data_IF_859863100976
#
_entry.id   IF_859863100976
#
_cell.length_a   1.000
_cell.length_b   1.000
_cell.length_c   1.000
_cell.angle_alpha   90.00
_cell.angle_beta   90.00
_cell.angle_gamma   90.00
#
_symmetry.space_group_name_H-M   'P 1'
#
loop_
_entity.id
_entity.type
_entity.pdbx_description
1 polymer ?
#
# COMPACT_ATOMS: atom_id res chain seq x y z
N UNK A 1 -2.00 -31.69 23.94
CA UNK A 1 -2.37 -30.82 23.86
C UNK A 1 -1.92 -29.87 22.31
N UNK A 2 -2.83 -29.19 21.98
CA UNK A 2 -3.13 -29.52 20.19
C UNK A 2 -1.92 -28.25 19.60
N UNK A 3 -1.42 -28.76 18.33
CA UNK A 3 -0.50 -28.05 17.61
C UNK A 3 -0.88 -27.06 17.33
N UNK A 4 -0.21 -25.86 17.95
CA UNK A 4 -0.51 -24.28 16.82
C UNK A 4 -0.17 -24.51 15.51
N UNK A 5 -0.80 -24.87 14.46
CA UNK A 5 -0.38 -24.70 12.92
C UNK A 5 -0.50 -23.32 12.73
N UNK A 6 0.60 -22.17 13.30
CA UNK A 6 0.94 -20.86 12.75
C UNK A 6 1.26 -21.55 11.56
N UNK A 7 -0.13 -21.37 10.45
CA UNK A 7 -0.19 -21.50 8.82
C UNK A 7 0.09 -20.06 8.67
N UNK A 8 1.49 -20.13 8.35
CA UNK A 8 1.96 -18.60 8.18
C UNK A 8 1.12 -18.46 6.57
N UNK A 9 0.13 -17.50 6.17
CA UNK A 9 -0.77 -17.26 5.27
C UNK A 9 0.50 -16.94 3.97
N UNK A 10 0.83 -17.52 3.48
CA UNK A 10 1.96 -17.00 2.40
C UNK A 10 1.88 -15.31 1.99
N UNK A 11 2.58 -14.42 2.17
CA UNK A 11 2.09 -13.52 1.61
C UNK A 11 1.96 -13.71 0.48
N UNK A 12 0.65 -12.65 0.05
CA UNK A 12 0.30 -12.12 -1.23
C UNK A 12 1.22 -11.75 -1.99
N UNK A 13 1.51 -12.46 -3.07
CA UNK A 13 2.63 -11.68 -4.14
C UNK A 13 2.21 -10.76 -4.21
N UNK A 14 3.47 -9.76 -4.77
CA UNK A 14 3.37 -8.35 -4.62
C UNK A 14 2.93 -8.03 -5.95
N UNK A 15 1.84 -7.03 -6.13
CA UNK A 15 1.77 -6.22 -6.97
C UNK A 15 2.36 -5.85 -7.86
N UNK A 16 2.20 -6.31 -9.52
CA UNK A 16 3.53 -5.34 -10.33
C UNK A 16 2.81 -4.75 -11.32
N UNK A 17 2.80 -3.52 -11.31
CA UNK A 17 2.25 -2.75 -12.31
C UNK A 17 2.67 -2.77 -13.90
N UNK A 18 1.52 -2.96 -14.65
CA UNK A 18 1.71 -3.53 -15.92
C UNK A 18 1.72 -5.07 -16.58
N UNK A 19 1.28 -5.58 -15.26
CA UNK A 19 1.18 -7.42 -15.76
C UNK A 19 -0.08 -7.24 -16.65
N UNK A 20 -0.17 -8.69 -17.22
CA UNK A 20 -1.11 -8.79 -18.32
C UNK A 20 -2.25 -9.50 -16.94
N UNK A 21 -3.25 -8.58 -16.84
CA UNK A 21 -4.80 -8.59 -16.59
C UNK A 21 -6.00 -9.85 -16.77
N UNK A 22 -5.70 -10.03 -18.60
CA UNK A 22 -6.12 -11.37 -18.90
C UNK A 22 -6.67 -12.23 -18.23
N UNK A 23 -5.89 -12.92 -17.55
CA UNK A 23 -6.19 -14.22 -17.15
C UNK A 23 -6.96 -13.74 -15.69
N UNK A 24 -7.05 -12.82 -15.03
CA UNK A 24 -7.95 -12.85 -13.88
C UNK A 24 -8.91 -12.50 -13.66
N UNK A 25 -9.65 -13.23 -13.19
CA UNK A 25 -11.03 -12.94 -12.76
C UNK A 25 -11.60 -11.42 -12.24
N UNK A 26 -12.79 -11.55 -11.77
CA UNK A 26 -13.57 -10.11 -11.46
C UNK A 26 -13.01 -9.71 -10.14
N UNK A 27 -13.33 -10.67 -9.15
CA UNK A 27 -12.96 -11.09 -7.90
C UNK A 27 -10.95 -11.05 -7.70
N UNK A 28 -10.61 -11.73 -8.24
CA UNK A 28 -8.83 -11.25 -8.40
C UNK A 28 -9.03 -10.13 -8.23
N UNK A 29 -9.06 -8.78 -9.66
CA UNK A 29 -9.20 -7.74 -10.33
C UNK A 29 -9.83 -6.80 -9.00
N UNK A 30 -10.50 -7.13 -8.23
CA UNK A 30 -11.20 -6.54 -7.07
C UNK A 30 -9.90 -6.28 -5.78
N UNK A 31 -9.63 -7.43 -5.71
CA UNK A 31 -8.38 -7.66 -4.42
C UNK A 31 -7.41 -6.52 -5.01
N UNK A 32 -7.22 -7.24 -6.14
CA UNK A 32 -5.78 -6.02 -6.66
C UNK A 32 -6.24 -4.55 -6.69
N UNK A 33 -6.88 -4.39 -7.24
CA UNK A 33 -7.47 -2.76 -6.56
C UNK A 33 -7.63 -2.25 -5.53
N UNK A 34 -8.23 -3.35 -4.12
CA UNK A 34 -7.85 -2.86 -2.94
C UNK A 34 -6.45 -2.78 -2.43
N UNK A 35 -5.52 -3.44 -3.31
CA UNK A 35 -4.54 -3.17 -2.49
C UNK A 35 -3.26 -2.04 -2.77
N UNK A 36 -3.57 -2.07 -4.34
CA UNK A 36 -3.34 -0.89 -4.88
C UNK A 36 -3.37 0.48 -4.43
N UNK A 37 -4.89 0.88 -4.49
CA UNK A 37 -5.69 1.44 -3.49
C UNK A 37 -5.19 1.97 -1.43
N UNK A 38 -5.08 0.78 -1.08
CA UNK A 38 -4.58 0.78 -0.10
C UNK A 38 -2.55 1.40 -0.26
N UNK A 39 -1.93 1.20 -1.22
CA UNK A 39 -0.86 1.37 -0.78
C UNK A 39 -0.42 3.20 -1.89
N UNK A 40 -1.44 3.42 -2.71
CA UNK A 40 -1.66 5.02 -2.70
C UNK A 40 -1.74 5.37 -1.52
N UNK A 41 -2.55 5.52 -0.55
CA UNK A 41 -3.14 5.94 0.44
C UNK A 41 -1.92 5.86 1.31
N UNK A 42 -1.00 4.93 1.41
CA UNK A 42 0.29 4.85 2.28
C UNK A 42 0.93 5.61 1.53
N UNK A 43 1.39 5.86 0.44
CA UNK A 43 2.60 6.85 0.14
C UNK A 43 1.78 7.90 -0.25
N UNK A 44 0.80 8.16 -0.23
CA UNK A 44 0.20 9.65 0.14
C UNK A 44 0.69 10.09 1.42
N UNK A 45 -0.14 9.22 2.50
CA UNK A 45 0.28 9.88 3.86
C UNK A 45 1.71 9.94 4.27
N UNK A 46 2.70 9.16 3.77
CA UNK A 46 4.33 9.22 3.91
C UNK A 46 4.76 10.61 3.12
N UNK A 47 4.19 10.84 1.73
CA UNK A 47 4.34 12.20 1.12
C UNK A 47 3.80 13.34 2.20
N UNK A 48 2.80 13.36 2.47
CA UNK A 48 1.96 14.17 3.51
C UNK A 48 2.71 15.06 4.48
N UNK A 49 3.17 13.63 5.32
CA UNK A 49 4.12 13.63 6.53
C UNK A 49 5.19 14.93 6.27
N UNK A 50 6.11 14.39 5.18
CA UNK A 50 7.19 15.05 4.41
C UNK A 50 6.48 16.17 3.79
N UNK A 51 5.77 16.20 2.82
CA UNK A 51 5.61 17.43 2.65
C UNK A 51 4.70 18.47 3.97
N UNK A 52 4.21 18.10 4.97
CA UNK A 52 3.79 18.78 6.25
C UNK A 52 5.08 19.44 7.09
N UNK A 53 6.18 18.58 6.88
CA UNK A 53 7.62 18.91 7.37
C UNK A 53 7.92 20.04 6.89
N UNK A 54 8.14 20.02 5.69
CA UNK A 54 8.39 21.25 4.49
C UNK A 54 7.50 22.31 4.51
N UNK A 55 6.53 22.22 5.07
CA UNK A 55 5.86 23.76 4.78
C UNK A 55 5.89 24.40 6.00
N UNK A 56 5.62 23.43 6.99
CA UNK A 56 6.05 23.98 8.69
C UNK A 56 7.58 24.74 8.78
N UNK A 57 8.22 24.04 7.60
CA UNK A 57 9.60 24.67 7.79
C UNK A 57 10.02 25.89 7.26
N UNK A 58 8.73 25.55 5.97
CA UNK A 58 8.90 26.86 5.18
C UNK A 58 8.18 28.39 5.78
N UNK A 59 7.44 28.18 7.02
CA UNK A 59 6.89 28.88 7.65
C UNK A 59 7.70 29.12 8.89
N UNK A 60 8.69 28.75 9.55
CA UNK A 60 9.57 28.96 10.34
C UNK A 60 10.92 30.39 9.94
N UNK A 61 11.34 29.46 8.77
CA UNK A 61 12.44 30.50 7.83
C UNK A 61 11.88 31.76 6.96
N UNK A 62 10.63 32.37 7.20
CA UNK A 62 10.15 33.30 6.63
C UNK A 62 9.76 34.51 7.58
N UNK A 63 10.40 34.87 8.91
CA UNK A 63 10.35 35.23 9.63
C UNK A 63 11.29 36.03 9.82
#
# INVERSE_FOLDING_TARGET
MAANEDSARPLAAPVVLGEDLSRLSEQELAERIALLQAEVLRVTAERDARGGVRAAADAVFRK
#
